data_IF_621869585992
#
_entry.id   IF_621869585992
#
_cell.length_a   1.000
_cell.length_b   1.000
_cell.length_c   1.000
_cell.angle_alpha   90.00
_cell.angle_beta   90.00
_cell.angle_gamma   90.00
#
_symmetry.space_group_name_H-M   'P 1'
#
loop_
_entity.id
_entity.type
_entity.pdbx_description
1 polymer ?
#
# COMPACT_ATOMS: atom_id res chain seq x y z
N UNK A 1 7.04 -10.24 28.27
CA UNK A 1 7.23 -9.74 27.07
C UNK A 1 6.19 -9.34 26.92
N UNK A 2 6.23 -7.88 26.38
CA UNK A 2 5.56 -7.21 25.81
C UNK A 2 5.33 -6.90 24.65
N UNK A 3 3.67 -6.64 24.61
CA UNK A 3 3.29 -6.80 23.51
C UNK A 3 2.55 -5.29 22.94
N UNK A 4 2.66 -5.09 21.44
CA UNK A 4 2.24 -4.16 21.14
C UNK A 4 0.93 -3.85 21.39
N UNK A 5 0.49 -2.55 21.18
CA UNK A 5 -0.85 -2.54 21.33
C UNK A 5 -1.13 -2.20 19.31
N UNK A 6 -2.43 -2.39 18.97
CA UNK A 6 -2.81 -1.97 17.66
C UNK A 6 -2.50 -0.90 17.28
N UNK A 7 -2.90 0.18 18.18
CA UNK A 7 -2.20 1.50 17.59
C UNK A 7 -1.26 1.69 17.52
N UNK A 8 -0.39 0.80 18.17
CA UNK A 8 1.62 1.50 17.85
C UNK A 8 1.83 0.60 16.89
N UNK A 9 1.26 -0.48 16.52
CA UNK A 9 1.54 -0.97 15.34
C UNK A 9 1.45 -0.37 14.11
N UNK A 10 0.04 0.07 14.01
CA UNK A 10 -0.96 1.27 13.00
C UNK A 10 0.67 2.38 12.74
N UNK A 11 1.07 2.89 13.53
CA UNK A 11 1.51 3.95 13.78
C UNK A 11 3.23 3.57 13.14
N UNK A 12 3.95 2.24 13.39
CA UNK A 12 5.16 2.42 13.04
C UNK A 12 4.96 1.83 11.95
N UNK A 13 3.92 1.03 10.99
CA UNK A 13 3.50 0.64 9.99
C UNK A 13 2.97 2.03 9.01
N UNK A 14 2.39 2.72 9.34
CA UNK A 14 2.50 4.55 9.01
C UNK A 14 3.71 5.07 8.75
N UNK A 15 4.69 4.81 9.48
CA UNK A 15 6.20 5.69 9.24
C UNK A 15 6.65 4.68 7.96
N UNK A 16 6.49 3.19 8.03
CA UNK A 16 7.72 1.99 7.52
C UNK A 16 7.22 2.67 5.84
N UNK A 17 5.35 2.55 5.95
CA UNK A 17 5.03 2.76 4.36
C UNK A 17 5.04 4.11 3.63
N UNK A 18 5.12 5.22 4.42
CA UNK A 18 5.93 6.37 3.98
C UNK A 18 7.09 6.26 3.57
N UNK A 19 7.87 6.06 4.24
CA UNK A 19 8.96 5.50 3.53
C UNK A 19 9.45 4.66 2.69
N UNK A 20 8.78 3.67 2.50
CA UNK A 20 8.58 2.70 1.10
C UNK A 20 7.75 4.01 -0.13
N UNK A 21 7.07 4.33 0.47
CA UNK A 21 6.16 5.16 -0.76
C UNK A 21 7.64 6.65 -1.50
N UNK A 22 7.69 6.98 -0.53
CA UNK A 22 8.91 8.18 -0.47
C UNK A 22 10.04 7.38 -1.64
N UNK A 23 11.02 6.38 -0.80
CA UNK A 23 11.91 5.79 -1.87
C UNK A 23 11.55 5.49 -3.01
N UNK A 24 10.05 4.78 -3.58
CA UNK A 24 9.98 4.72 -4.64
C UNK A 24 9.03 5.59 -5.16
N UNK A 25 9.23 6.71 -5.04
CA UNK A 25 8.18 7.70 -5.89
C UNK A 25 8.90 7.70 -7.35
N UNK A 26 10.10 7.78 -7.41
CA UNK A 26 10.43 8.30 -8.68
C UNK A 26 9.92 7.20 -10.06
N UNK A 27 10.11 5.68 -9.24
CA UNK A 27 9.85 4.45 -9.36
C UNK A 27 7.79 4.57 -9.99
N UNK A 28 7.75 4.74 -9.00
CA UNK A 28 5.83 4.53 -9.33
C UNK A 28 5.30 6.00 -10.41
N UNK A 29 6.19 6.89 -10.19
CA UNK A 29 6.06 8.63 -11.17
C UNK A 29 6.63 8.13 -12.58
N UNK A 30 7.90 7.01 -12.65
CA UNK A 30 7.63 6.06 -14.23
C UNK A 30 7.00 5.48 -14.87
N UNK A 31 6.41 4.29 -13.78
CA UNK A 31 5.73 3.97 -14.36
C UNK A 31 4.27 4.22 -14.53
N UNK A 32 4.23 5.16 -13.94
CA UNK A 32 2.41 5.86 -14.16
C UNK A 32 2.71 6.55 -15.80
N UNK A 33 3.45 7.57 -15.57
CA UNK A 33 3.95 7.93 -17.06
C UNK A 33 3.97 7.18 -18.55
N UNK A 34 4.56 6.37 -18.23
CA UNK A 34 4.73 4.97 -18.94
C UNK A 34 3.11 4.32 -19.28
N UNK A 35 2.62 4.09 -18.54
CA UNK A 35 1.17 3.60 -18.40
C UNK A 35 0.56 4.34 -19.40
N UNK A 36 0.44 5.44 -18.98
CA UNK A 36 -0.72 6.78 -20.52
C UNK A 36 0.07 7.37 -21.41
N UNK A 37 1.68 7.04 -21.16
CA UNK A 37 1.87 8.01 -23.02
C UNK A 37 1.69 7.09 -24.02
N UNK A 38 1.30 5.81 -24.24
CA UNK A 38 0.71 5.09 -25.37
C UNK A 38 0.16 3.77 -25.26
N UNK A 39 -0.78 3.09 -26.50
CA UNK A 39 -0.62 1.93 -26.05
C UNK A 39 0.56 1.17 -26.20
N UNK A 40 1.67 1.44 -27.11
CA UNK A 40 3.24 0.54 -27.28
C UNK A 40 3.74 0.61 -26.10
N UNK A 41 3.47 2.00 -25.18
CA UNK A 41 4.33 1.89 -23.72
C UNK A 41 3.39 1.28 -22.66
N UNK A 42 2.39 1.35 -22.78
CA UNK A 42 1.61 0.34 -21.99
C UNK A 42 1.45 -1.26 -22.19
N UNK A 43 1.42 -1.10 -23.12
CA UNK A 43 2.06 -2.91 -23.45
C UNK A 43 3.13 -3.32 -22.97
N UNK A 44 4.06 -2.32 -23.51
CA UNK A 44 5.53 -3.13 -22.84
C UNK A 44 5.69 -3.34 -21.80
N UNK A 45 5.05 -2.28 -20.82
CA UNK A 45 5.06 -1.95 -19.57
C UNK A 45 4.50 -2.85 -18.62
N UNK A 46 2.85 -3.82 -19.04
CA UNK A 46 2.13 -4.68 -18.97
C UNK A 46 2.94 -6.40 -19.10
N UNK A 47 3.58 -5.83 -20.01
CA UNK A 47 4.38 -7.63 -20.37
C UNK A 47 5.83 -7.81 -19.46
N UNK A 48 6.24 -6.65 -18.81
CA UNK A 48 6.99 -6.97 -17.79
C UNK A 48 6.57 -7.74 -16.45
N UNK A 49 5.22 -7.51 -16.23
CA UNK A 49 4.69 -8.00 -14.73
C UNK A 49 3.90 -9.20 -15.01
N UNK A 50 3.69 -9.58 -16.68
CA UNK A 50 3.44 -10.74 -17.25
C UNK A 50 4.40 -12.07 -17.16
N UNK A 51 5.58 -11.32 -17.91
CA UNK A 51 6.64 -12.39 -18.56
C UNK A 51 7.83 -11.89 -17.59
N UNK A 52 8.13 -11.07 -16.66
CA UNK A 52 9.44 -10.49 -16.23
C UNK A 52 10.17 -9.81 -17.03
N UNK A 53 11.12 -9.18 -16.58
CA UNK A 53 12.78 -8.94 -17.43
C UNK A 53 13.74 -9.71 -17.96
N UNK A 54 14.28 -9.65 -18.50
CA UNK A 54 15.52 -10.16 -19.01
C UNK A 54 16.35 -10.84 -17.29
N UNK A 55 16.27 -10.33 -16.52
CA UNK A 55 17.08 -10.85 -15.53
C UNK A 55 16.17 -10.84 -13.71
N UNK A 56 14.77 -10.93 -14.28
CA UNK A 56 13.92 -10.83 -13.53
C UNK A 56 12.69 -11.53 -13.50
N UNK A 57 11.96 -12.63 -13.16
CA UNK A 57 10.82 -12.97 -13.35
C UNK A 57 9.73 -12.16 -13.24
N UNK A 58 8.32 -12.48 -13.66
CA UNK A 58 7.25 -11.76 -13.50
C UNK A 58 6.57 -11.31 -12.15
N UNK A 59 6.46 -12.85 -11.54
CA UNK A 59 5.95 -12.00 -10.11
C UNK A 59 6.50 -11.60 -9.25
N UNK A 60 8.29 -11.47 -9.42
CA UNK A 60 8.91 -10.41 -9.16
C UNK A 60 8.47 -8.95 -8.72
N UNK A 61 8.04 -8.55 -10.20
CA UNK A 61 7.56 -7.39 -10.36
C UNK A 61 6.22 -6.86 -9.79
N UNK A 62 5.20 -8.22 -9.66
CA UNK A 62 4.30 -8.47 -9.35
C UNK A 62 4.07 -8.67 -7.79
N UNK A 63 4.81 -8.74 -7.01
CA UNK A 63 5.74 -8.85 -5.24
C UNK A 63 5.48 -7.22 -5.39
N UNK A 64 6.72 -6.53 -6.14
CA UNK A 64 6.86 -4.84 -5.92
C UNK A 64 5.68 -4.75 -6.14
N UNK A 65 4.29 -4.60 -7.10
CA UNK A 65 3.17 -3.70 -7.06
C UNK A 65 2.52 -4.11 -5.50
N UNK A 66 2.53 -5.06 -5.16
CA UNK A 66 1.30 -5.63 -3.94
C UNK A 66 1.83 -4.72 -2.99
N UNK A 67 3.10 -4.70 -2.73
CA UNK A 67 4.08 -3.84 -1.81
C UNK A 67 3.48 -2.61 -1.86
N UNK A 68 3.70 -1.78 -2.70
CA UNK A 68 3.45 -0.54 -3.13
C UNK A 68 1.60 -0.02 -2.81
N UNK A 69 1.00 -1.04 -3.51
CA UNK A 69 -0.63 -0.67 -3.20
C UNK A 69 -0.87 -1.21 -1.87
N UNK A 70 -0.33 -1.90 -0.99
CA UNK A 70 -0.47 -2.15 0.55
C UNK A 70 -0.03 -0.84 1.22
N UNK A 71 1.10 -0.44 0.72
CA UNK A 71 2.06 0.87 1.60
C UNK A 71 1.26 2.21 1.21
N UNK A 72 0.48 2.11 -0.05
CA UNK A 72 -0.27 3.96 -0.31
C UNK A 72 -1.97 3.14 0.85
N UNK A 73 -2.46 1.69 0.38
CA UNK A 73 -3.50 2.20 1.20
C UNK A 73 -3.41 2.07 2.62
N UNK A 74 -2.55 1.55 3.09
CA UNK A 74 -1.92 1.41 4.93
C UNK A 74 -1.57 2.75 4.94
N UNK A 75 -0.97 3.52 4.22
CA UNK A 75 -0.48 5.00 4.40
C UNK A 75 -1.75 5.95 4.80
N UNK A 76 -2.68 5.54 3.77
CA UNK A 76 -3.63 7.03 3.33
C UNK A 76 -4.69 6.30 4.92
N UNK A 77 -4.93 5.08 5.25
CA UNK A 77 -6.09 4.93 5.82
C UNK A 77 -5.32 5.14 7.50
N UNK A 78 -4.26 5.18 7.19
CA UNK A 78 -3.70 5.48 8.87
C UNK A 78 -3.74 7.06 9.04
N UNK A 79 -2.81 7.47 7.50
CA UNK A 79 -2.87 9.26 7.76
C UNK A 79 -4.18 9.83 7.81
N UNK A 80 -5.46 9.13 7.18
CA UNK A 80 -6.77 9.30 7.89
C UNK A 80 -7.33 9.23 9.18
N UNK A 81 -7.25 8.22 9.47
CA UNK A 81 -6.69 7.74 10.96
C UNK A 81 -6.42 9.27 12.16
N UNK A 82 -5.23 9.07 12.12
CA UNK A 82 -4.49 10.19 12.48
C UNK A 82 -5.22 11.71 12.32
N UNK A 83 -5.42 12.25 11.50
CA UNK A 83 -6.36 13.27 11.09
C UNK A 83 -7.63 13.56 11.82
N UNK A 84 -8.36 12.05 11.69
CA UNK A 84 -9.66 12.34 12.32
C UNK A 84 -9.49 12.38 13.93
N UNK A 85 -8.57 11.99 14.54
CA UNK A 85 -7.49 11.93 15.74
C UNK A 85 -7.17 13.22 16.10
N UNK A 86 -6.46 13.83 15.46
CA UNK A 86 -5.93 15.23 15.97
C UNK A 86 -7.10 16.58 15.51
N UNK A 87 -8.09 16.19 15.06
CA UNK A 87 -9.37 16.96 14.64
C UNK A 87 -10.37 16.87 15.98
N UNK A 88 -10.61 16.05 16.38
CA UNK A 88 -11.46 15.52 17.17
C UNK A 88 -10.68 14.31 18.29
N UNK A 89 -10.21 15.51 19.88
CA UNK A 89 -10.03 15.21 20.73
C UNK A 89 -10.72 13.79 21.54
N UNK A 90 -12.17 14.58 21.76
CA UNK A 90 -12.94 13.29 21.87
C UNK A 90 -12.37 11.80 21.17
N UNK A 91 -12.46 11.99 20.03
CA UNK A 91 -11.84 10.53 19.15
C UNK A 91 -10.11 9.76 19.70
N UNK A 92 -9.62 10.30 20.94
CA UNK A 92 -8.27 9.71 21.38
C UNK A 92 -8.44 9.00 22.43
N UNK A 93 -9.08 8.58 23.11
CA UNK A 93 -9.92 7.61 24.07
C UNK A 93 -8.94 6.12 23.40
N UNK A 94 -8.36 5.43 24.16
CA UNK A 94 -8.06 4.23 24.51
C UNK A 94 -8.67 2.84 23.42
N UNK A 95 -9.96 2.92 23.68
CA UNK A 95 -10.89 1.80 23.08
C UNK A 95 -11.32 2.58 21.70
N UNK A 96 -10.97 3.71 20.74
CA UNK A 96 -11.11 4.13 19.56
C UNK A 96 -10.06 3.98 19.04
N UNK A 97 -8.49 3.84 19.99
CA UNK A 97 -7.36 3.89 19.27
C UNK A 97 -7.51 2.73 18.85
N UNK A 98 -8.22 1.60 19.41
CA UNK A 98 -7.47 0.37 19.39
C UNK A 98 -8.55 0.06 18.39
N UNK A 99 -9.92 0.58 18.32
CA UNK A 99 -10.46 0.29 17.17
C UNK A 99 -10.97 0.47 16.30
N UNK A 100 -9.87 2.09 15.79
CA UNK A 100 -9.88 2.73 14.81
C UNK A 100 -8.27 2.03 13.71
N UNK A 101 -7.35 1.64 14.91
CA UNK A 101 -6.14 1.09 14.37
C UNK A 101 -6.68 -0.44 13.46
N UNK A 102 -7.43 -1.51 14.39
CA UNK A 102 -8.09 -2.52 13.48
C UNK A 102 -8.74 -2.24 12.17
N UNK A 103 -9.90 -1.27 12.42
CA UNK A 103 -10.24 -0.81 11.15
C UNK A 103 -9.37 -0.69 10.08
N UNK A 104 -8.32 -0.08 10.07
CA UNK A 104 -7.42 0.42 9.37
C UNK A 104 -6.45 -1.02 8.97
N UNK A 105 -6.34 -1.82 9.63
CA UNK A 105 -5.70 -3.42 9.12
C UNK A 105 -6.97 -3.85 8.50
N UNK A 106 -7.59 -4.08 8.63
CA UNK A 106 -8.87 -4.95 7.87
C UNK A 106 -8.91 -4.51 6.83
N UNK A 107 -9.28 -2.52 6.59
CA UNK A 107 -9.76 -2.16 5.24
C UNK A 107 -8.31 -2.51 4.27
N UNK A 108 -7.26 -1.62 4.63
CA UNK A 108 -5.80 -1.88 4.14
C UNK A 108 -5.64 -3.41 3.52
N UNK A 109 -5.72 -4.79 4.38
CA UNK A 109 -5.50 -5.99 3.98
C UNK A 109 -6.38 -6.34 3.15
N UNK A 110 -7.86 -5.99 3.39
CA UNK A 110 -8.74 -6.54 2.45
C UNK A 110 -8.83 -5.96 1.10
N UNK A 111 -8.69 -4.53 1.00
CA UNK A 111 -8.02 -3.59 -0.43
C UNK A 111 -7.25 -4.57 -1.19
N UNK A 112 -6.04 -4.62 -0.39
CA UNK A 112 -4.74 -4.95 -0.89
C UNK A 112 -4.80 -6.18 -1.28
N UNK A 113 -5.58 -7.50 -0.80
CA UNK A 113 -5.85 -8.87 -1.14
C UNK A 113 -6.83 -8.57 -2.09
N UNK A 114 -7.69 -7.95 -2.64
CA UNK A 114 -8.82 -7.72 -3.62
C UNK A 114 -7.82 -7.05 -4.92
N UNK A 115 -7.24 -5.90 -5.09
CA UNK A 115 -6.17 -5.73 -5.87
C UNK A 115 -5.26 -6.51 -6.55
N UNK A 116 -4.65 -7.19 -5.75
CA UNK A 116 -3.46 -8.05 -5.56
C UNK A 116 -3.91 -9.38 -6.10
N UNK A 117 -5.15 -10.04 -6.08
CA UNK A 117 -5.85 -10.59 -6.52
C UNK A 117 -6.13 -10.50 -8.46
N UNK A 118 -6.40 -9.35 -8.36
CA UNK A 118 -6.38 -8.52 -10.17
C UNK A 118 -5.00 -8.25 -10.74
N UNK A 119 -3.80 -8.10 -9.74
CA UNK A 119 -2.02 -8.43 -10.05
C UNK A 119 -2.07 -9.85 -10.64
N UNK A 120 -2.19 -10.54 -9.76
CA UNK A 120 -1.76 -11.61 -10.02
C UNK A 120 -2.73 -12.68 -10.96
N UNK A 121 -3.57 -11.75 -11.95
CA UNK A 121 -4.98 -12.44 -12.48
C UNK A 121 -5.88 -13.28 -12.16
N UNK A 122 -6.32 -13.00 -11.22
CA UNK A 122 -7.35 -14.43 -10.77
C UNK A 122 -8.67 -13.94 -11.07
N UNK A 123 -8.90 -12.74 -11.74
CA UNK A 123 -10.36 -12.15 -12.31
C UNK A 123 -9.78 -10.91 -13.36
#
# INVERSE_FOLDING_TARGET
TYRMPAAAIVSILHRASGAILFLLLPLIAWTFGKSILSEVSYTSLTSIFRDGASFLPGWFFKLIAISVIWAFLHHLCAGLRHLIMDLDHSKTSKTFGKSSAQVVFGISLLLTLVLGAKVFGFY
#
